data_IF_747632148432
#
_entry.id   IF_747632148432
#
_cell.length_a   1.000
_cell.length_b   1.000
_cell.length_c   1.000
_cell.angle_alpha   90.00
_cell.angle_beta   90.00
_cell.angle_gamma   90.00
#
_symmetry.space_group_name_H-M   'P 1'
#
loop_
_entity.id
_entity.type
_entity.pdbx_description
1 polymer ?
#
# COMPACT_ATOMS: atom_id res chain seq x y z
N UNK A 1 -1.34 6.11 -12.91
CA UNK A 1 -2.02 6.01 -11.64
C UNK A 1 -3.10 4.06 -12.00
N UNK A 2 -2.06 2.99 -11.50
CA UNK A 2 -2.69 1.81 -11.40
C UNK A 2 -3.61 1.05 -10.58
N UNK A 3 -4.83 0.96 -10.68
CA UNK A 3 -5.44 0.07 -9.90
C UNK A 3 -4.31 -0.97 -9.05
N UNK A 4 -4.79 -1.40 -7.83
CA UNK A 4 -4.09 -2.53 -7.20
C UNK A 4 -4.82 -3.01 -6.46
N UNK A 5 -4.73 -4.68 -6.07
CA UNK A 5 -5.76 -5.48 -4.68
C UNK A 5 -5.70 -4.83 -3.80
N UNK A 6 -6.55 -4.50 -3.17
CA UNK A 6 -6.45 -3.86 -1.47
C UNK A 6 -6.09 -4.88 -0.88
N UNK A 7 -5.27 -4.66 0.39
CA UNK A 7 -5.19 -5.71 1.46
C UNK A 7 -6.33 -6.10 2.33
N UNK A 8 -6.97 -5.44 2.39
CA UNK A 8 -8.24 -5.26 3.08
C UNK A 8 -9.67 -6.38 2.70
N UNK A 9 -10.01 -5.96 1.45
CA UNK A 9 -11.48 -6.88 0.61
C UNK A 9 -10.79 -7.23 -0.82
N UNK A 10 -9.38 -7.75 -1.08
CA UNK A 10 -8.97 -8.62 -2.23
C UNK A 10 -9.14 -7.81 -3.35
N UNK A 11 -10.14 -6.75 -3.51
CA UNK A 11 -10.23 -6.24 -4.96
C UNK A 11 -9.47 -5.30 -5.56
N UNK A 12 -9.59 -5.30 -6.64
CA UNK A 12 -9.08 -4.27 -7.56
C UNK A 12 -9.02 -3.03 -7.44
N UNK A 13 -9.45 -2.39 -6.65
CA UNK A 13 -10.10 -0.92 -6.18
C UNK A 13 -8.96 -0.58 -5.20
N UNK A 14 -7.62 -0.70 -5.31
CA UNK A 14 -6.83 0.25 -4.30
C UNK A 14 -5.80 1.10 -5.07
N UNK A 15 -6.14 2.55 -4.51
CA UNK A 15 -5.62 3.13 -5.58
C UNK A 15 -4.60 4.17 -4.49
N UNK A 16 -3.72 5.52 -4.99
CA UNK A 16 -2.96 5.98 -4.58
C UNK A 16 -3.02 7.61 -4.95
N UNK A 17 -2.56 8.56 -4.11
CA UNK A 17 -2.31 9.68 -4.27
C UNK A 17 -1.12 10.26 -3.29
N UNK A 18 -0.74 11.67 -4.02
CA UNK A 18 0.59 12.06 -3.67
C UNK A 18 -0.44 13.09 -2.67
N UNK A 19 0.23 13.76 -1.44
CA UNK A 19 -0.64 14.87 -0.67
C UNK A 19 0.58 15.89 -0.84
N UNK A 20 0.39 16.80 -2.05
CA UNK A 20 1.65 17.85 -2.44
C UNK A 20 2.41 18.72 -1.16
N UNK A 21 1.56 18.42 0.28
CA UNK A 21 1.92 19.48 1.23
C UNK A 21 2.94 18.06 2.01
N UNK A 22 3.47 17.29 1.75
CA UNK A 22 4.24 15.93 2.39
C UNK A 22 4.83 14.38 1.61
N UNK A 23 4.70 15.04 0.34
CA UNK A 23 5.20 13.80 -0.58
C UNK A 23 4.77 12.41 -0.53
N UNK A 24 4.37 12.37 0.83
CA UNK A 24 3.73 10.99 1.20
C UNK A 24 2.78 10.38 0.57
N UNK A 25 2.47 9.56 -0.32
CA UNK A 25 1.67 9.14 -0.87
C UNK A 25 0.48 8.21 -0.16
N UNK A 26 -0.73 8.31 -0.09
CA UNK A 26 -1.68 8.07 0.79
C UNK A 26 -2.70 7.12 -0.56
N UNK A 27 -2.76 6.07 0.40
CA UNK A 27 -3.50 4.81 -0.47
C UNK A 27 -5.10 4.89 0.28
N UNK A 28 -5.97 4.83 -1.22
CA UNK A 28 -7.94 4.34 -0.48
C UNK A 28 -8.13 3.51 -1.50
N UNK A 29 -9.34 2.50 -0.34
CA UNK A 29 -10.01 1.91 -1.25
C UNK A 29 -11.01 2.24 -1.90
N UNK A 30 -11.67 2.49 -3.20
CA UNK A 30 -13.02 3.16 -3.18
C UNK A 30 -13.79 1.58 -3.22
N UNK A 31 -13.93 0.93 -2.65
CA UNK A 31 -14.53 -0.59 -2.43
C UNK A 31 -15.05 -0.58 -0.78
N UNK A 32 -14.14 -0.96 -0.47
CA UNK A 32 -14.16 -0.81 1.26
C UNK A 32 -14.04 0.31 2.40
N UNK A 33 -13.78 1.10 1.49
CA UNK A 33 -13.35 2.33 2.06
C UNK A 33 -11.89 2.74 3.10
N UNK A 34 -11.02 1.72 2.70
CA UNK A 34 -9.84 1.32 3.31
C UNK A 34 -8.94 2.38 3.32
N UNK A 35 -8.47 2.67 4.31
CA UNK A 35 -7.21 4.17 3.68
C UNK A 35 -5.98 3.43 4.31
N UNK A 36 -4.82 4.07 4.32
CA UNK A 36 -3.71 3.75 4.25
C UNK A 36 -2.38 4.86 4.17
N UNK A 37 -1.52 4.99 5.05
CA UNK A 37 -0.32 6.46 3.97
C UNK A 37 0.66 5.78 4.31
N UNK A 38 1.60 5.77 3.01
CA UNK A 38 2.46 5.29 3.25
C UNK A 38 3.41 6.11 3.93
N UNK A 39 4.10 5.32 4.96
CA UNK A 39 5.11 5.56 6.07
C UNK A 39 6.19 6.47 5.43
N UNK A 40 6.74 5.71 4.12
CA UNK A 40 8.47 6.16 3.98
C UNK A 40 8.14 5.81 2.43
N UNK A 41 8.85 5.80 1.72
CA UNK A 41 9.10 5.87 -0.07
C UNK A 41 10.22 5.16 -0.21
N UNK A 42 10.72 4.40 0.96
CA UNK A 42 11.55 3.20 1.04
C UNK A 42 10.76 1.87 0.21
N UNK A 43 10.93 1.76 -1.10
CA UNK A 43 10.62 0.13 -1.50
C UNK A 43 11.36 -0.57 -1.09
N UNK A 44 11.06 -1.69 -0.44
CA UNK A 44 11.64 -2.74 -0.25
C UNK A 44 11.48 -4.34 -1.16
N UNK A 45 12.17 -5.35 -1.15
CA UNK A 45 12.03 -6.57 -2.35
C UNK A 45 10.94 -6.97 -1.40
N UNK A 46 9.54 -7.95 -2.34
CA UNK A 46 8.78 -8.40 -1.68
C UNK A 46 9.36 -10.36 -2.02
N UNK A 47 9.44 -10.38 -0.82
CA UNK A 47 10.08 -12.33 -1.05
C UNK A 47 9.35 -13.14 -1.90
N UNK A 48 7.55 -12.67 -1.97
CA UNK A 48 6.52 -13.40 -2.82
C UNK A 48 6.95 -13.12 -4.26
N UNK A 49 7.16 -11.95 -5.11
CA UNK A 49 7.59 -11.27 -6.43
C UNK A 49 8.79 -11.28 -7.01
N UNK A 50 9.55 -10.99 -5.62
CA UNK A 50 10.88 -11.15 -6.07
C UNK A 50 11.56 -9.20 -6.53
N UNK A 51 10.14 -8.58 -6.65
CA UNK A 51 9.48 -7.18 -7.25
C UNK A 51 10.44 -6.26 -6.03
N UNK A 52 11.07 -5.04 -6.45
CA UNK A 52 11.38 -3.74 -5.78
C UNK A 52 9.50 -3.20 -5.60
N UNK A 53 8.49 -3.40 -4.63
CA UNK A 53 7.47 -3.40 -4.66
C UNK A 53 6.73 -3.37 -3.55
N UNK A 54 6.93 -3.78 -2.75
CA UNK A 54 6.91 -3.37 -1.17
C UNK A 54 7.25 -2.25 -0.45
N UNK A 55 6.27 -1.85 0.27
CA UNK A 55 6.37 -0.36 0.90
C UNK A 55 5.72 -0.38 1.75
N UNK A 56 6.37 0.26 2.98
CA UNK A 56 5.30 0.19 4.35
C UNK A 56 4.29 1.38 3.91
N UNK A 57 3.22 0.79 4.86
CA UNK A 57 1.79 0.97 5.40
C UNK A 57 1.46 1.53 6.29
N UNK A 58 0.77 2.79 6.55
CA UNK A 58 0.23 3.13 8.06
C UNK A 58 -0.90 3.24 7.75
N UNK A 59 -1.60 2.21 8.69
CA UNK A 59 -3.21 2.59 9.26
C UNK A 59 -3.62 3.03 10.17
N UNK A 60 -4.52 3.95 10.68
CA UNK A 60 -4.83 4.50 11.66
C UNK A 60 -4.34 3.79 12.70
N UNK A 61 -3.92 2.74 13.15
CA UNK A 61 -3.63 1.84 14.41
C UNK A 61 -2.47 0.99 14.28
N UNK A 62 -2.26 0.00 12.59
CA UNK A 62 -0.60 -0.63 12.67
C UNK A 62 -0.07 0.42 11.47
N UNK A 63 1.29 0.00 11.60
CA UNK A 63 2.19 -0.07 10.32
C UNK A 63 2.22 -1.05 10.07
N UNK A 64 2.35 -2.11 8.78
CA UNK A 64 2.74 -3.29 7.97
C UNK A 64 3.23 -2.84 6.92
N UNK A 65 3.50 -4.09 6.14
CA UNK A 65 4.83 -3.78 4.79
C UNK A 65 3.27 -4.72 3.82
N UNK A 66 3.41 -3.90 2.63
CA UNK A 66 2.36 -4.36 2.02
C UNK A 66 3.35 -4.06 0.18
N UNK A 67 3.20 -5.24 -0.59
CA UNK A 67 3.39 -5.09 -1.90
C UNK A 67 2.47 -4.98 -2.36
N UNK A 68 3.26 -3.44 -3.45
CA UNK A 68 1.80 -3.18 -4.59
C UNK A 68 1.77 -3.91 -6.01
N UNK A 69 2.27 -4.89 -6.04
CA UNK A 69 2.48 -6.18 -7.04
C UNK A 69 1.44 -7.38 -7.22
N UNK A 70 1.60 -7.91 -5.47
CA UNK A 70 1.30 -9.32 -5.61
C UNK A 70 0.03 -9.34 -4.23
N UNK A 71 -0.20 -7.92 -3.83
CA UNK A 71 -0.94 -7.53 -2.79
C UNK A 71 -0.65 -8.11 -1.45
N UNK A 72 0.31 -9.45 -1.39
CA UNK A 72 0.98 -9.72 -0.04
C UNK A 72 1.30 -9.03 1.08
N UNK A 73 0.57 -8.72 2.21
CA UNK A 73 1.22 -8.31 3.57
C UNK A 73 1.88 -8.78 4.68
N UNK A 74 2.95 -8.15 5.07
CA UNK A 74 4.14 -8.94 6.02
C UNK A 74 3.89 -8.05 7.33
N UNK A 75 2.82 -9.16 8.08
CA UNK A 75 2.96 -8.18 9.91
C UNK A 75 4.90 -8.45 10.44
N UNK A 76 5.28 -7.09 10.83
CA UNK A 76 6.74 -7.34 11.23
C UNK A 76 6.55 -7.58 12.87
#
# INVERSE_FOLDING_TARGET
MALKICPKCNENSFTWFINGKTYLMSWSCFNCDYEAKQNDNVEQVCENCEEKSKIKLKDRENEYWWCSNCSATSDL
#
